data_IF_053326748242
#
_entry.id   IF_053326748242
#
_cell.length_a   1.000
_cell.length_b   1.000
_cell.length_c   1.000
_cell.angle_alpha   90.00
_cell.angle_beta   90.00
_cell.angle_gamma   90.00
#
_symmetry.space_group_name_H-M   'P 1'
#
loop_
_entity.id
_entity.type
_entity.pdbx_description
1 polymer ?
#
# COMPACT_ATOMS: atom_id res chain seq x y z
N UNK A 1 -83.65 19.87 12.90
CA UNK A 1 -82.62 19.22 13.67
C UNK A 1 -82.15 18.01 13.54
N UNK A 2 -81.50 17.87 12.07
CA UNK A 2 -81.36 16.22 11.66
C UNK A 2 -79.66 16.75 10.83
N UNK A 3 -79.12 17.68 10.71
CA UNK A 3 -77.90 18.13 9.89
C UNK A 3 -77.12 17.86 10.56
N UNK A 4 -76.62 18.37 11.84
CA UNK A 4 -76.01 18.62 12.73
C UNK A 4 -75.57 16.91 13.14
N UNK A 5 -76.40 16.07 13.46
CA UNK A 5 -76.62 15.13 14.07
C UNK A 5 -76.28 13.61 12.79
N UNK A 6 -75.58 14.11 11.66
CA UNK A 6 -75.31 13.38 10.68
C UNK A 6 -73.72 13.78 10.56
N UNK A 7 -73.64 14.73 10.62
CA UNK A 7 -72.16 15.24 10.78
C UNK A 7 -71.69 15.03 11.66
N UNK A 8 -72.25 14.87 13.02
CA UNK A 8 -71.34 14.01 14.39
C UNK A 8 -71.24 12.61 14.15
N UNK A 9 -72.09 12.25 13.24
CA UNK A 9 -72.05 10.90 13.06
C UNK A 9 -70.88 10.39 12.21
N UNK A 10 -70.72 10.94 10.95
CA UNK A 10 -70.26 10.72 10.14
C UNK A 10 -68.67 11.24 10.46
N UNK A 11 -68.16 12.04 11.51
CA UNK A 11 -66.98 12.30 11.93
C UNK A 11 -66.90 11.42 12.92
N UNK A 12 -67.76 10.98 13.72
CA UNK A 12 -66.93 9.57 14.84
C UNK A 12 -66.94 8.36 14.00
N UNK A 13 -67.88 7.72 13.08
CA UNK A 13 -67.50 6.96 12.07
C UNK A 13 -65.87 7.25 11.20
N UNK A 14 -65.31 7.96 11.12
CA UNK A 14 -64.46 8.43 10.05
C UNK A 14 -62.89 8.48 10.97
N UNK A 15 -63.22 8.87 12.78
CA UNK A 15 -62.37 8.62 14.01
C UNK A 15 -62.43 6.86 13.90
N UNK A 16 -63.57 6.69 14.52
CA UNK A 16 -63.17 5.18 14.35
C UNK A 16 -62.10 4.15 13.31
N UNK A 17 -62.80 4.79 12.03
CA UNK A 17 -62.21 4.21 10.68
C UNK A 17 -60.30 3.89 11.27
N UNK A 18 -60.40 5.50 11.68
CA UNK A 18 -58.86 5.78 11.29
C UNK A 18 -58.15 5.23 12.19
N UNK A 19 -58.44 4.62 14.00
CA UNK A 19 -58.04 3.71 15.11
C UNK A 19 -57.72 2.72 14.47
N UNK A 20 -59.09 1.88 13.64
CA UNK A 20 -58.97 0.36 13.61
C UNK A 20 -57.73 0.40 12.28
N UNK A 21 -57.75 0.91 11.41
CA UNK A 21 -56.77 0.99 10.06
C UNK A 21 -55.10 1.36 10.78
N UNK A 22 -55.12 2.17 11.97
CA UNK A 22 -53.86 2.45 12.98
C UNK A 22 -53.44 1.26 13.69
N UNK A 23 -54.77 0.67 14.31
CA UNK A 23 -53.81 -0.50 14.82
C UNK A 23 -53.79 -1.55 13.95
N UNK A 24 -54.44 -1.95 12.54
CA UNK A 24 -53.88 -2.54 11.59
C UNK A 24 -52.86 -2.42 11.30
N UNK A 25 -52.29 -1.62 10.95
CA UNK A 25 -50.55 -1.23 10.37
C UNK A 25 -49.88 -1.65 11.95
N UNK A 26 -50.31 -0.97 12.88
CA UNK A 26 -49.46 -1.55 14.22
C UNK A 26 -49.36 -3.11 14.52
N UNK A 27 -50.66 -4.08 13.85
CA UNK A 27 -50.64 -5.55 14.60
C UNK A 27 -50.04 -6.14 12.94
N UNK A 28 -49.41 -5.31 12.04
CA UNK A 28 -48.98 -6.16 10.47
C UNK A 28 -47.99 -6.26 10.98
N UNK A 29 -47.53 -7.49 11.53
CA UNK A 29 -46.09 -8.41 10.92
C UNK A 29 -45.95 -8.79 9.84
N UNK A 30 -45.43 -8.35 8.80
CA UNK A 30 -44.66 -9.18 7.28
C UNK A 30 -44.57 -10.45 7.85
N UNK A 31 -45.40 -11.34 7.00
CA UNK A 31 -44.65 -13.11 7.22
C UNK A 31 -43.59 -12.53 6.35
N UNK A 32 -42.55 -12.73 6.79
CA UNK A 32 -41.49 -12.67 5.69
C UNK A 32 -40.92 -14.23 5.71
N UNK A 33 -41.70 -14.69 4.20
CA UNK A 33 -41.02 -16.23 3.86
C UNK A 33 -39.27 -16.25 4.26
N UNK A 34 -38.76 -16.88 5.34
CA UNK A 34 -37.51 -16.70 5.36
C UNK A 34 -36.97 -17.42 4.00
N UNK A 35 -36.31 -16.44 3.79
CA UNK A 35 -35.39 -16.46 2.32
C UNK A 35 -34.26 -17.64 3.22
N UNK A 36 -34.89 -19.03 2.16
CA UNK A 36 -34.01 -20.25 2.32
C UNK A 36 -32.71 -19.30 2.11
N UNK A 37 -31.90 -19.22 2.80
CA UNK A 37 -30.41 -19.36 3.09
C UNK A 37 -29.70 -20.11 2.47
N UNK A 38 -29.88 -21.14 0.73
CA UNK A 38 -29.46 -21.90 0.23
C UNK A 38 -27.95 -20.76 -0.07
N UNK A 39 -26.93 -21.72 0.37
CA UNK A 39 -25.44 -20.66 0.08
C UNK A 39 -25.48 -19.49 -0.32
N UNK A 40 -25.39 -19.32 1.76
CA UNK A 40 -24.22 -18.61 2.32
C UNK A 40 -22.94 -19.04 2.00
N UNK A 41 -22.04 -19.29 1.11
CA UNK A 41 -20.85 -19.98 1.31
C UNK A 41 -20.07 -18.84 2.44
N UNK A 42 -20.14 -19.50 3.66
CA UNK A 42 -19.63 -18.57 4.88
C UNK A 42 -17.70 -18.50 3.80
N UNK A 43 -17.71 -17.34 3.79
CA UNK A 43 -16.16 -16.80 3.18
C UNK A 43 -15.10 -17.24 4.28
N UNK A 44 -14.76 -18.41 3.87
CA UNK A 44 -13.42 -19.30 4.24
C UNK A 44 -12.74 -17.49 4.57
N UNK A 45 -11.86 -17.35 5.91
CA UNK A 45 -10.99 -16.80 6.20
C UNK A 45 -9.76 -16.36 5.58
N UNK A 46 -9.01 -16.00 4.39
CA UNK A 46 -7.40 -16.49 3.75
C UNK A 46 -6.42 -16.37 4.67
N UNK A 47 -6.69 -15.23 5.77
CA UNK A 47 -5.86 -14.56 7.02
C UNK A 47 -6.32 -13.69 7.80
N UNK A 48 -6.50 -12.05 7.56
CA UNK A 48 -6.49 -11.04 8.45
C UNK A 48 -6.98 -9.88 7.53
N UNK A 49 -8.29 -8.75 7.94
CA UNK A 49 -8.38 -7.69 7.32
C UNK A 49 -7.36 -6.79 7.89
N UNK A 50 -7.22 -5.57 6.92
CA UNK A 50 -6.64 -4.00 7.45
C UNK A 50 -7.28 -2.96 7.00
N UNK A 51 -6.64 -2.27 7.95
CA UNK A 51 -7.72 -1.00 7.81
C UNK A 51 -6.54 -0.24 6.63
N UNK A 52 -7.08 1.05 5.96
CA UNK A 52 -6.06 1.98 5.23
C UNK A 52 -4.98 2.28 5.70
N UNK A 53 -5.15 2.40 7.30
CA UNK A 53 -4.00 2.86 7.79
C UNK A 53 -2.72 1.86 8.46
N UNK A 54 -2.68 0.86 8.11
CA UNK A 54 -1.47 -0.18 8.20
C UNK A 54 -0.73 -0.51 6.79
N UNK A 55 -1.86 -0.14 5.66
CA UNK A 55 -1.20 -0.33 4.15
C UNK A 55 -0.71 1.04 3.28
N UNK A 56 -0.95 2.14 3.96
CA UNK A 56 -0.71 3.29 3.62
C UNK A 56 0.13 3.93 4.49
N UNK A 57 1.53 4.00 4.56
CA UNK A 57 2.55 3.86 5.18
C UNK A 57 3.64 4.39 4.34
N UNK A 58 4.40 5.75 4.80
CA UNK A 58 5.70 5.82 4.12
C UNK A 58 6.78 5.05 4.12
N UNK A 59 7.46 4.86 3.44
CA UNK A 59 8.63 3.72 3.46
C UNK A 59 9.97 5.05 3.68
N UNK A 60 9.77 5.74 3.98
CA UNK A 60 11.62 6.50 4.81
C UNK A 60 10.46 7.30 5.29
N UNK A 61 11.45 8.04 6.14
CA UNK A 61 11.31 9.46 7.06
C UNK A 61 12.68 9.63 7.07
N UNK A 62 12.25 11.40 6.77
CA UNK A 62 14.10 12.22 6.78
C UNK A 62 13.05 13.27 7.68
N UNK A 63 14.80 13.40 8.15
CA UNK A 63 14.75 15.26 8.83
C UNK A 63 15.83 16.03 8.12
N UNK A 64 15.90 17.25 7.97
CA UNK A 64 16.92 17.65 7.29
C UNK A 64 16.88 18.77 8.20
N UNK A 65 18.30 19.23 8.60
CA UNK A 65 19.31 19.99 9.68
C UNK A 65 20.66 19.74 9.53
N UNK A 66 20.68 21.57 9.08
CA UNK A 66 22.19 22.00 8.79
C UNK A 66 23.21 21.16 8.34
N UNK A 67 21.91 21.40 6.65
CA UNK A 67 22.70 20.45 5.32
C UNK A 67 23.48 19.01 5.73
N UNK A 68 22.90 18.39 6.78
CA UNK A 68 22.31 16.92 7.18
C UNK A 68 21.32 16.81 7.45
N UNK A 69 21.20 15.59 6.93
CA UNK A 69 19.84 14.72 6.94
C UNK A 69 20.05 13.50 7.75
N UNK A 70 18.79 13.41 8.57
CA UNK A 70 18.51 12.06 9.30
C UNK A 70 17.65 11.57 9.36
N UNK A 71 17.43 9.87 8.68
CA UNK A 71 16.42 9.18 8.13
C UNK A 71 16.52 7.84 8.72
N UNK A 72 15.11 7.03 9.01
CA UNK A 72 14.66 6.11 9.48
C UNK A 72 13.62 5.58 8.02
N UNK A 73 13.98 3.86 8.09
CA UNK A 73 12.90 2.96 7.26
C UNK A 73 12.68 2.10 8.53
N UNK A 74 12.21 2.26 9.48
CA UNK A 74 12.17 0.93 10.26
C UNK A 74 10.79 1.16 10.85
N UNK A 75 10.06 -0.15 10.91
CA UNK A 75 9.02 -0.21 11.08
C UNK A 75 8.30 0.79 12.41
N UNK A 76 9.63 0.83 13.57
CA UNK A 76 9.32 1.31 14.72
C UNK A 76 8.95 2.64 14.59
N UNK A 77 10.06 3.21 14.25
CA UNK A 77 9.67 4.65 13.56
C UNK A 77 8.86 5.04 12.80
N UNK A 78 8.67 4.72 11.36
CA UNK A 78 7.66 4.78 11.14
C UNK A 78 5.96 4.68 11.63
N UNK A 79 6.33 3.67 11.74
CA UNK A 79 4.74 3.58 13.15
C UNK A 79 4.40 4.17 13.84
N UNK A 80 5.82 4.95 15.01
CA UNK A 80 5.19 5.69 15.82
C UNK A 80 4.49 6.83 15.82
N UNK A 81 5.54 7.45 14.04
CA UNK A 81 5.20 8.65 13.44
C UNK A 81 3.96 8.70 13.19
N UNK A 82 3.47 8.03 12.33
CA UNK A 82 1.82 7.57 11.64
C UNK A 82 0.84 7.64 12.46
N UNK A 83 1.13 6.35 14.07
CA UNK A 83 0.18 6.69 15.02
C UNK A 83 0.03 7.83 15.82
N UNK A 84 1.17 9.20 15.71
CA UNK A 84 0.83 10.47 16.07
C UNK A 84 -0.15 11.60 15.39
N UNK A 85 0.32 11.54 13.54
CA UNK A 85 -0.12 12.10 12.74
C UNK A 85 -1.70 11.44 12.80
N UNK A 86 -2.04 10.42 12.93
CA UNK A 86 -3.32 10.02 12.86
C UNK A 86 -4.41 10.42 14.20
N UNK A 87 -3.57 11.17 14.91
CA UNK A 87 -4.42 12.17 16.11
C UNK A 87 -4.30 13.40 15.84
N UNK A 88 -3.90 13.98 14.55
CA UNK A 88 -3.77 15.21 13.79
C UNK A 88 -4.86 15.17 13.44
N UNK A 89 -5.59 17.15 13.72
CA UNK A 89 -6.86 17.67 13.25
C UNK A 89 -6.07 18.46 12.24
N UNK A 90 -6.32 18.37 11.38
CA UNK A 90 -5.99 19.10 9.38
C UNK A 90 -7.02 19.84 8.96
N UNK A 91 -6.78 21.44 9.41
CA UNK A 91 -8.21 22.73 8.77
C UNK A 91 -7.03 23.29 7.56
N UNK A 92 -7.92 24.29 7.26
CA UNK A 92 -7.52 24.92 5.91
C UNK A 92 -6.58 24.66 4.83
N UNK A 93 -7.30 23.48 4.16
CA UNK A 93 -6.40 22.85 2.84
C UNK A 93 -6.58 23.08 1.78
N UNK A 94 -5.40 24.31 1.27
CA UNK A 94 -5.70 24.97 0.71
C UNK A 94 -4.06 24.77 -0.99
N UNK A 95 -4.63 24.37 -2.13
CA UNK A 95 -3.77 24.70 -3.37
C UNK A 95 -2.94 25.94 -3.22
N UNK A 96 -1.51 25.37 -2.73
CA UNK A 96 -0.71 27.08 -3.12
C UNK A 96 0.49 26.66 -4.24
N UNK A 97 0.49 25.68 -5.15
CA UNK A 97 0.83 25.11 -6.03
C UNK A 97 1.79 26.57 -7.69
N UNK A 98 0.75 27.52 -7.49
CA UNK A 98 0.89 28.44 -7.88
C UNK A 98 1.69 29.87 -7.67
N UNK A 99 2.11 29.43 -6.24
CA UNK A 99 2.22 30.61 -5.70
C UNK A 99 4.02 30.20 -5.31
N UNK A 100 4.28 29.15 -5.62
CA UNK A 100 5.44 28.27 -5.04
C UNK A 100 6.96 28.68 -6.29
N UNK A 101 7.80 28.86 -6.61
CA UNK A 101 8.69 28.90 -7.72
C UNK A 101 9.61 27.63 -7.61
N UNK A 102 10.36 27.41 -8.29
CA UNK A 102 11.05 26.04 -8.80
C UNK A 102 12.11 26.13 -7.25
N UNK A 103 13.04 26.97 -7.22
CA UNK A 103 13.45 27.22 -5.56
C UNK A 103 12.72 26.64 -4.87
N UNK A 104 11.91 28.05 -4.68
CA UNK A 104 10.73 27.54 -3.52
C UNK A 104 10.50 26.29 -3.12
N UNK A 105 10.25 25.48 -4.56
CA UNK A 105 9.88 24.12 -4.54
C UNK A 105 10.86 22.87 -3.81
N UNK A 106 12.10 23.14 -4.02
CA UNK A 106 13.41 22.36 -3.65
C UNK A 106 13.63 22.62 -2.29
N UNK A 107 13.54 23.98 -1.83
CA UNK A 107 13.15 24.19 -0.55
C UNK A 107 12.59 23.67 0.48
N UNK A 108 11.07 23.74 -0.50
CA UNK A 108 10.10 23.01 0.60
C UNK A 108 10.17 21.49 0.93
N UNK A 109 11.05 20.66 -0.35
CA UNK A 109 11.07 19.23 0.23
C UNK A 109 12.09 19.01 1.36
N UNK A 110 13.54 19.67 0.78
CA UNK A 110 14.78 19.56 1.20
C UNK A 110 15.54 20.62 2.08
N UNK A 111 14.07 21.49 2.30
CA UNK A 111 15.13 22.75 2.66
C UNK A 111 14.92 22.54 4.93
N UNK A 112 15.81 23.38 5.20
CA UNK A 112 15.95 23.50 6.64
C UNK A 112 14.65 22.88 7.76
N UNK A 113 14.92 22.34 8.82
CA UNK A 113 14.20 22.25 10.18
C UNK A 113 12.17 21.38 9.19
N UNK A 114 12.66 20.45 8.57
CA UNK A 114 11.68 19.65 8.36
C UNK A 114 11.74 18.79 8.56
N UNK A 115 10.13 17.43 8.80
CA UNK A 115 10.20 16.38 8.64
C UNK A 115 9.46 15.93 7.24
N UNK A 116 10.07 15.08 6.57
CA UNK A 116 9.95 14.84 5.31
C UNK A 116 9.33 13.11 5.23
N UNK A 117 8.32 13.29 4.95
CA UNK A 117 7.83 11.40 4.68
C UNK A 117 7.44 11.02 3.40
N UNK A 118 8.23 9.95 3.01
CA UNK A 118 8.32 9.96 1.52
C UNK A 118 7.08 8.46 1.54
N UNK A 119 6.06 8.62 0.64
CA UNK A 119 5.50 7.39 0.03
C UNK A 119 5.78 6.71 -1.43
N UNK A 120 5.75 5.01 -1.29
CA UNK A 120 6.64 4.40 -2.21
C UNK A 120 5.40 4.87 -3.50
N UNK A 121 4.32 5.21 -3.16
CA UNK A 121 3.13 5.34 -4.49
C UNK A 121 2.23 6.92 -3.99
N UNK A 122 1.20 7.07 -5.17
CA UNK A 122 0.60 8.32 -4.67
C UNK A 122 -0.59 8.02 -4.07
N UNK A 123 -0.53 9.14 -2.94
CA UNK A 123 -2.15 9.02 -1.98
C UNK A 123 -2.88 9.91 -2.23
N UNK A 124 -4.59 9.13 -2.45
CA UNK A 124 -5.82 10.65 -2.68
C UNK A 124 -5.83 10.97 -1.09
N UNK A 125 -6.08 12.26 -1.19
CA UNK A 125 -6.28 12.94 0.23
C UNK A 125 -7.48 12.57 0.88
N UNK A 126 -8.41 12.22 -0.37
CA UNK A 126 -9.74 11.01 0.27
C UNK A 126 -9.15 9.68 1.19
N UNK A 127 -8.10 8.99 0.70
CA UNK A 127 -7.97 8.00 1.45
C UNK A 127 -7.18 8.72 2.68
N UNK A 128 -6.49 9.75 2.71
CA UNK A 128 -6.08 10.07 3.89
C UNK A 128 -6.46 10.41 5.21
N UNK A 129 -7.89 11.22 4.29
CA UNK A 129 -8.83 11.88 5.30
C UNK A 129 -9.70 10.80 6.05
N UNK A 130 -9.79 9.25 5.69
CA UNK A 130 -10.10 7.70 6.13
C UNK A 130 -8.97 7.35 7.60
N UNK A 131 -8.07 7.94 7.45
CA UNK A 131 -6.82 7.77 8.46
C UNK A 131 -6.49 8.69 9.30
N UNK A 132 -6.67 9.90 8.75
CA UNK A 132 -6.76 11.40 9.48
C UNK A 132 -7.80 12.16 10.01
N UNK A 133 -7.86 13.08 10.66
CA UNK A 133 -8.87 13.65 10.45
C UNK A 133 -8.83 15.37 9.74
N UNK A 134 -9.74 15.76 9.09
CA UNK A 134 -10.15 16.66 8.46
C UNK A 134 -11.67 17.72 8.79
N UNK A 135 -11.22 18.80 8.98
CA UNK A 135 -11.86 19.64 9.57
C UNK A 135 -12.79 20.66 8.34
N UNK A 136 -11.97 20.68 6.99
CA UNK A 136 -12.27 21.02 6.20
C UNK A 136 -14.07 20.87 5.59
N UNK A 137 -14.35 21.32 5.04
CA UNK A 137 -16.06 21.01 4.26
C UNK A 137 -15.43 20.30 3.45
N UNK A 138 -14.61 19.85 2.71
CA UNK A 138 -14.16 19.27 1.48
C UNK A 138 -12.68 18.94 1.55
N UNK A 139 -11.90 17.48 1.31
CA UNK A 139 -10.81 17.31 0.92
C UNK A 139 -10.09 18.02 -0.42
N UNK A 140 -9.00 18.36 -1.14
CA UNK A 140 -8.73 17.82 -2.31
C UNK A 140 -9.17 16.88 -3.05
N UNK A 141 -9.10 16.94 -4.43
CA UNK A 141 -9.49 16.03 -4.97
C UNK A 141 -8.16 15.78 -5.60
N UNK A 142 -6.89 15.65 -5.08
CA UNK A 142 -5.59 15.70 -5.70
C UNK A 142 -5.22 14.61 -4.81
N UNK A 143 -3.64 13.68 -4.94
CA UNK A 143 -3.15 12.89 -5.03
C UNK A 143 -1.86 13.90 -4.63
N UNK A 144 -0.81 12.77 -3.66
CA UNK A 144 0.55 13.54 -2.85
C UNK A 144 1.67 12.19 -2.64
N UNK A 145 2.77 12.46 -2.69
CA UNK A 145 3.99 11.27 -2.71
C UNK A 145 4.46 11.63 -1.45
N UNK A 146 4.14 12.73 -0.85
CA UNK A 146 5.16 13.26 -0.23
C UNK A 146 4.32 14.43 1.10
N UNK A 147 4.49 13.84 2.53
CA UNK A 147 4.26 14.59 3.50
C UNK A 147 5.29 15.81 4.22
N UNK A 148 5.33 17.18 4.45
CA UNK A 148 6.72 17.63 4.77
C UNK A 148 5.82 18.35 5.65
N UNK A 149 6.63 18.07 7.12
CA UNK A 149 6.12 18.96 8.32
C UNK A 149 6.92 20.00 8.94
N UNK A 150 6.65 21.33 8.89
CA UNK A 150 6.99 22.45 9.14
C UNK A 150 7.00 23.65 10.66
N UNK A 151 7.30 24.17 11.02
CA UNK A 151 6.84 25.36 11.69
C UNK A 151 6.48 24.78 12.99
N UNK A 152 6.61 23.87 13.60
CA UNK A 152 5.76 22.90 15.13
C UNK A 152 5.72 23.91 16.33
N UNK A 153 5.08 24.47 16.27
CA UNK A 153 4.24 25.38 17.83
C UNK A 153 4.78 24.54 18.47
N UNK A 154 4.96 24.46 19.94
CA UNK A 154 4.50 23.46 20.80
C UNK A 154 3.47 23.99 21.68
N UNK A 155 3.53 25.70 21.87
CA UNK A 155 2.65 26.45 22.61
C UNK A 155 1.42 26.34 22.25
N UNK A 156 1.25 26.98 20.59
CA UNK A 156 -0.08 26.93 20.15
C UNK A 156 -0.38 25.48 19.29
N UNK A 157 0.02 24.43 19.88
CA UNK A 157 -0.11 23.03 19.36
C UNK A 157 -0.42 23.27 18.31
N UNK A 158 0.75 23.66 17.41
CA UNK A 158 0.01 23.81 15.75
C UNK A 158 1.50 23.72 14.79
N UNK A 159 1.34 22.93 14.01
CA UNK A 159 2.54 22.87 12.76
C UNK A 159 1.79 23.29 11.40
N UNK A 160 2.39 23.42 10.73
CA UNK A 160 2.11 23.68 9.13
C UNK A 160 2.92 22.25 8.10
N UNK A 161 1.57 21.55 7.64
CA UNK A 161 1.59 20.46 6.90
C UNK A 161 1.83 20.51 5.63
N UNK A 162 2.57 20.08 4.70
CA UNK A 162 2.03 20.46 2.90
C UNK A 162 2.14 18.65 2.46
N UNK A 163 1.18 18.81 1.39
CA UNK A 163 1.24 17.44 1.09
C UNK A 163 1.82 17.80 -0.54
N UNK A 164 2.49 17.45 -0.67
CA UNK A 164 3.00 17.40 -1.82
C UNK A 164 3.15 16.66 -2.93
N UNK A 165 2.56 16.62 -4.00
CA UNK A 165 2.64 15.41 -5.75
C UNK A 165 4.07 16.03 -6.56
N UNK A 166 5.49 15.62 -6.27
CA UNK A 166 6.26 15.96 -6.79
C UNK A 166 6.36 15.65 -8.20
N UNK A 167 5.88 14.82 -9.07
CA UNK A 167 6.09 15.18 -10.42
C UNK A 167 4.72 15.81 -10.99
N UNK A 168 3.49 15.90 -10.55
CA UNK A 168 2.37 17.11 -11.26
C UNK A 168 3.04 18.47 -10.34
N UNK A 169 4.06 18.18 -9.60
CA UNK A 169 4.31 19.32 -8.82
C UNK A 169 3.20 20.51 -8.30
N UNK A 170 2.28 19.99 -7.35
CA UNK A 170 0.94 19.94 -6.87
C UNK A 170 1.61 20.36 -5.43
N UNK A 171 1.31 21.36 -4.59
CA UNK A 171 1.49 21.27 -3.12
C UNK A 171 0.23 21.90 -2.38
N UNK A 172 -0.28 21.07 -1.43
CA UNK A 172 -1.09 21.73 -0.48
C UNK A 172 -0.53 21.84 0.83
N UNK A 173 -1.41 23.15 1.00
CA UNK A 173 -0.17 23.64 2.52
C UNK A 173 -2.08 23.53 3.56
N UNK A 174 -1.64 22.80 4.79
CA UNK A 174 -3.16 22.77 5.92
C UNK A 174 -2.14 22.71 7.29
N UNK A 175 -2.94 23.50 8.27
CA UNK A 175 -3.04 23.91 9.36
C UNK A 175 -3.31 22.29 10.32
N UNK A 176 -2.20 21.90 10.67
CA UNK A 176 -2.66 20.16 11.22
C UNK A 176 -2.28 20.67 13.36
N UNK A 177 -3.16 20.62 13.64
CA UNK A 177 -3.12 20.55 15.42
C UNK A 177 -3.14 19.22 16.27
N UNK A 178 -2.57 19.25 17.26
CA UNK A 178 -2.79 18.10 18.07
C UNK A 178 -2.34 18.26 19.42
N UNK A 179 -2.71 17.60 20.63
CA UNK A 179 -2.29 17.56 22.03
C UNK A 179 -0.83 17.00 22.15
N UNK A 180 -0.15 15.91 21.68
CA UNK A 180 0.80 16.00 21.43
C UNK A 180 1.72 15.91 20.76
N UNK A 181 1.52 17.01 20.16
CA UNK A 181 2.71 17.58 18.98
C UNK A 181 4.08 18.43 20.04
N UNK A 182 3.86 18.07 21.61
CA UNK A 182 5.42 18.20 22.46
C UNK A 182 5.99 17.33 22.27
N UNK A 183 4.74 16.39 21.93
CA UNK A 183 6.09 14.67 22.23
C UNK A 183 6.49 14.03 21.11
N UNK A 184 5.81 14.74 20.15
CA UNK A 184 6.03 14.49 19.02
C UNK A 184 7.37 15.11 18.34
N UNK A 185 7.03 16.25 18.71
CA UNK A 185 8.84 17.67 18.52
C UNK A 185 9.93 17.05 19.34
N UNK A 186 9.78 16.20 20.60
CA UNK A 186 10.74 16.00 21.08
C UNK A 186 11.33 14.79 20.75
N UNK A 187 10.90 13.94 20.41
CA UNK A 187 10.69 12.80 19.61
C UNK A 187 11.37 12.52 18.66
N UNK A 188 10.91 13.11 17.62
CA UNK A 188 11.19 12.92 15.89
C UNK A 188 11.63 14.17 15.19
N UNK A 189 12.07 15.26 16.09
CA UNK A 189 12.32 16.51 15.50
C UNK A 189 13.59 16.87 16.73
N UNK A 190 14.13 16.90 18.24
CA UNK A 190 14.93 16.81 18.83
C UNK A 190 15.99 16.10 19.20
N UNK A 191 15.51 14.84 18.91
CA UNK A 191 15.86 13.54 18.59
C UNK A 191 16.83 13.23 17.40
N UNK A 192 16.29 13.70 16.13
CA UNK A 192 16.43 13.04 14.90
C UNK A 192 18.05 12.77 14.72
N UNK A 193 19.03 13.85 15.31
CA UNK A 193 20.05 13.41 15.29
C UNK A 193 20.40 11.60 15.70
N UNK A 194 19.98 11.25 16.32
CA UNK A 194 20.02 9.78 16.87
C UNK A 194 19.76 8.68 15.93
N UNK A 195 19.04 9.17 14.64
CA UNK A 195 18.38 8.45 13.32
C UNK A 195 19.79 8.48 12.28
N UNK A 196 19.51 7.38 11.86
CA UNK A 196 21.21 7.12 10.65
C UNK A 196 20.91 8.44 10.14
N UNK A 197 22.25 8.48 9.50
CA UNK A 197 23.07 9.64 8.30
C UNK A 197 22.36 9.20 7.09
N UNK A 198 21.75 10.27 6.30
CA UNK A 198 21.57 10.19 4.75
C UNK A 198 22.11 11.38 4.12
N UNK A 199 22.99 10.65 3.16
CA UNK A 199 23.33 11.43 2.04
C UNK A 199 22.60 11.74 0.73
N UNK A 200 22.37 13.07 0.33
CA UNK A 200 21.43 13.38 -1.00
C UNK A 200 22.39 13.05 -2.37
N UNK A 201 22.19 12.50 -3.75
CA UNK A 201 22.61 12.33 -4.62
C UNK A 201 21.83 13.14 -5.67
N UNK A 202 22.67 14.12 -6.87
CA UNK A 202 21.57 14.55 -7.74
C UNK A 202 21.24 13.97 -8.80
N UNK A 203 19.68 13.39 -9.08
CA UNK A 203 19.28 12.57 -10.45
C UNK A 203 19.01 13.96 -11.82
N UNK A 204 18.85 13.44 -12.67
CA UNK A 204 18.62 14.04 -14.45
C UNK A 204 17.78 15.06 -14.15
N UNK A 205 16.69 14.75 -12.98
CA UNK A 205 14.91 14.95 -13.03
C UNK A 205 15.30 15.96 -12.49
N UNK A 206 16.20 17.25 -11.60
CA UNK A 206 16.29 17.94 -10.90
C UNK A 206 16.16 17.42 -8.97
N UNK A 207 15.36 15.88 -9.45
CA UNK A 207 15.51 15.66 -7.98
C UNK A 207 16.44 14.35 -7.32
N UNK A 208 16.21 14.51 -6.38
CA UNK A 208 17.64 14.38 -4.97
C UNK A 208 16.83 12.83 -4.54
N UNK A 209 18.03 11.94 -4.78
CA UNK A 209 17.54 10.50 -3.74
C UNK A 209 18.23 10.66 -2.67
N UNK A 210 17.94 10.44 -1.56
CA UNK A 210 18.49 10.22 -0.16
C UNK A 210 19.02 8.86 0.29
N UNK A 211 19.93 8.53 0.31
CA UNK A 211 20.68 7.12 1.35
C UNK A 211 21.23 7.09 2.12
N UNK A 212 21.06 5.75 2.91
CA UNK A 212 22.19 5.94 3.85
C UNK A 212 23.45 6.57 3.85
N UNK A 213 23.96 6.65 4.93
CA UNK A 213 25.46 7.14 4.68
C UNK A 213 26.67 6.20 4.57
N UNK A 214 26.35 5.58 5.33
CA UNK A 214 26.74 4.15 6.39
C UNK A 214 26.49 2.99 5.45
N UNK A 215 27.14 1.97 6.01
CA UNK A 215 27.12 0.84 5.21
C UNK A 215 25.82 -0.12 5.69
N UNK A 216 24.96 -0.45 5.48
CA UNK A 216 23.82 -1.47 5.67
C UNK A 216 24.40 -2.67 6.41
N UNK A 217 23.97 -2.82 7.69
CA UNK A 217 24.26 -4.24 7.92
C UNK A 217 22.45 -4.85 8.13
N UNK A 218 22.43 -5.83 7.90
CA UNK A 218 20.97 -6.75 7.69
C UNK A 218 20.96 -8.12 7.80
N UNK A 219 20.06 -8.77 8.83
CA UNK A 219 20.39 -9.99 8.66
C UNK A 219 19.39 -11.01 7.57
N UNK A 220 20.14 -12.16 7.13
CA UNK A 220 19.37 -12.37 6.41
C UNK A 220 18.38 -13.77 6.59
N UNK A 221 17.12 -13.86 5.98
CA UNK A 221 15.83 -14.47 6.85
C UNK A 221 15.97 -15.82 6.15
N UNK A 222 15.65 -16.98 6.46
CA UNK A 222 15.16 -18.40 6.02
C UNK A 222 13.49 -18.79 6.75
N UNK A 223 12.63 -19.20 5.89
CA UNK A 223 11.49 -18.87 6.14
C UNK A 223 10.77 -20.67 5.12
N UNK A 224 10.20 -21.47 5.99
CA UNK A 224 9.25 -22.26 5.53
C UNK A 224 7.99 -21.85 5.02
N UNK A 225 7.94 -21.33 3.62
CA UNK A 225 6.41 -21.11 3.37
C UNK A 225 5.23 -21.94 3.79
N UNK A 226 4.22 -21.90 4.42
CA UNK A 226 3.17 -22.37 4.18
C UNK A 226 2.17 -22.08 3.26
N UNK A 227 2.12 -22.84 3.22
CA UNK A 227 0.57 -22.73 1.19
C UNK A 227 -0.94 -22.34 1.53
N UNK A 228 -1.77 -21.43 0.99
CA UNK A 228 -2.62 -21.29 1.10
C UNK A 228 -3.57 -22.25 0.57
N UNK A 229 -4.80 -22.41 0.73
CA UNK A 229 -5.73 -23.78 0.05
C UNK A 229 -5.97 -22.67 -1.20
N UNK A 230 -5.89 -23.60 -2.36
CA UNK A 230 -6.19 -22.74 -3.85
C UNK A 230 -7.71 -22.60 -3.43
N UNK A 231 -8.46 -23.97 -3.45
CA UNK A 231 -9.85 -23.77 -3.19
C UNK A 231 -10.15 -22.33 -2.57
N UNK A 232 -9.77 -21.98 -1.72
CA UNK A 232 -10.05 -20.74 -1.00
C UNK A 232 -10.04 -19.73 -2.18
N UNK A 233 -9.39 -19.48 -3.03
CA UNK A 233 -9.35 -18.30 -4.19
C UNK A 233 -10.24 -18.92 -5.19
N UNK A 234 -10.45 -19.88 -5.57
CA UNK A 234 -10.62 -20.64 -6.47
C UNK A 234 -12.94 -19.86 -6.04
N UNK A 235 -12.97 -20.13 -4.42
CA UNK A 235 -14.37 -19.53 -4.32
C UNK A 235 -14.73 -17.72 -3.73
N UNK A 236 -13.28 -17.43 -3.52
CA UNK A 236 -13.27 -16.12 -3.90
C UNK A 236 -13.27 -15.20 -5.39
N UNK A 237 -12.48 -15.83 -6.60
CA UNK A 237 -12.46 -15.08 -7.48
C UNK A 237 -13.41 -15.66 -8.65
N UNK A 238 -14.39 -16.57 -8.54
CA UNK A 238 -15.84 -16.97 -9.69
C UNK A 238 -16.79 -16.95 -8.99
N UNK A 239 -17.48 -16.15 -9.71
CA UNK A 239 -18.94 -15.40 -9.25
C UNK A 239 -20.09 -16.57 -9.05
N UNK A 240 -19.49 -18.19 -9.66
CA UNK A 240 -20.51 -19.58 -9.07
C UNK A 240 -19.09 -20.17 -9.33
N UNK A 241 -18.70 -20.83 -7.78
CA UNK A 241 -17.63 -21.49 -7.73
C UNK A 241 -17.89 -23.18 -8.39
N UNK A 242 -19.58 -23.45 -8.22
CA UNK A 242 -19.71 -24.89 -8.38
C UNK A 242 -20.05 -25.16 -9.23
N UNK A 243 -19.69 -24.28 -10.99
CA UNK A 243 -19.57 -24.08 -12.42
C UNK A 243 -17.92 -24.77 -12.77
N UNK A 244 -17.18 -23.97 -11.99
CA UNK A 244 -15.42 -24.05 -12.26
C UNK A 244 -15.25 -25.24 -12.59
N UNK A 245 -14.59 -25.51 -13.31
CA UNK A 245 -13.51 -27.00 -14.00
C UNK A 245 -12.42 -26.65 -13.31
N UNK A 246 -11.77 -27.65 -13.06
CA UNK A 246 -9.90 -27.91 -12.83
C UNK A 246 -9.50 -28.32 -13.71
N UNK A 247 -8.49 -28.21 -14.45
CA UNK A 247 -7.45 -29.21 -15.35
C UNK A 247 -6.10 -28.76 -14.76
N UNK A 248 -5.52 -30.32 -14.91
CA UNK A 248 -3.93 -30.08 -14.74
C UNK A 248 -3.34 -29.89 -15.41
N UNK A 249 -2.03 -28.99 -14.91
CA UNK A 249 -0.70 -29.26 -15.70
C UNK A 249 0.59 -29.68 -15.60
N UNK A 250 1.65 -29.20 -15.89
CA UNK A 250 2.69 -30.11 -15.65
C UNK A 250 3.33 -29.73 -14.25
N UNK A 251 3.07 -28.35 -14.08
CA UNK A 251 2.97 -27.37 -12.81
C UNK A 251 2.75 -26.90 -12.12
N UNK A 252 1.02 -27.31 -12.44
CA UNK A 252 0.12 -26.23 -11.40
C UNK A 252 -1.19 -26.82 -12.23
N UNK A 253 -2.11 -25.85 -12.05
CA UNK A 253 -3.43 -26.42 -12.10
C UNK A 253 -3.89 -24.42 -12.89
N UNK A 254 -5.22 -25.21 -13.65
CA UNK A 254 -6.14 -24.19 -14.58
C UNK A 254 -7.61 -24.41 -13.96
N UNK A 255 -8.13 -23.10 -13.63
CA UNK A 255 -9.67 -23.26 -12.94
C UNK A 255 -10.32 -22.41 -14.02
N UNK A 256 -11.79 -22.84 -14.09
CA UNK A 256 -12.15 -21.61 -15.25
C UNK A 256 -13.64 -21.84 -15.58
N UNK A 257 -14.72 -21.34 -15.96
CA UNK A 257 -15.94 -21.34 -15.77
C UNK A 257 -16.75 -21.02 -17.48
N UNK A 258 -15.85 -20.86 -18.03
CA UNK A 258 -15.90 -20.78 -19.71
C UNK A 258 -15.42 -19.11 -19.88
N UNK A 259 -15.90 -18.74 -18.85
CA UNK A 259 -15.61 -16.95 -19.57
C UNK A 259 -14.84 -15.98 -18.50
N UNK A 260 -13.74 -16.94 -17.21
CA UNK A 260 -13.00 -16.33 -16.48
C UNK A 260 -11.91 -17.76 -16.48
N UNK A 261 -10.35 -16.79 -16.14
CA UNK A 261 -9.39 -18.05 -15.72
C UNK A 261 -8.89 -17.67 -14.49
N UNK A 262 -8.29 -18.72 -13.72
CA UNK A 262 -7.23 -18.94 -13.28
C UNK A 262 -6.31 -19.75 -12.76
N UNK A 263 -5.02 -19.40 -13.20
CA UNK A 263 -4.01 -20.58 -12.76
C UNK A 263 -3.18 -20.84 -11.52
N UNK A 264 -2.72 -21.42 -11.38
CA UNK A 264 -1.52 -21.39 -10.68
C UNK A 264 -0.75 -21.95 -10.93
N UNK A 265 0.36 -21.44 -10.71
CA UNK A 265 1.93 -21.55 -10.77
C UNK A 265 2.66 -22.22 -9.54
N UNK A 266 2.78 -23.89 -9.25
CA UNK A 266 3.90 -24.89 -8.28
C UNK A 266 4.91 -24.15 -8.41
N UNK A 267 5.56 -23.41 -9.36
CA UNK A 267 7.34 -23.40 -9.04
C UNK A 267 7.30 -21.78 -8.39
N UNK A 268 6.64 -20.89 -8.83
CA UNK A 268 6.69 -19.75 -8.34
C UNK A 268 5.39 -19.45 -7.28
N UNK A 269 4.12 -20.05 -6.78
CA UNK A 269 3.89 -20.48 -5.72
C UNK A 269 3.28 -18.91 -5.82
N UNK A 270 2.34 -19.06 -7.22
CA UNK A 270 1.85 -17.10 -7.73
C UNK A 270 0.02 -18.00 -8.65
N UNK A 271 -0.83 -17.25 -7.64
CA UNK A 271 -1.54 -16.82 -8.67
C UNK A 271 -2.25 -16.26 -9.72
N UNK A 272 -2.71 -16.56 -10.51
CA UNK A 272 -2.53 -15.58 -11.88
C UNK A 272 -4.41 -15.73 -12.11
N UNK A 273 -5.57 -14.66 -11.50
CA UNK A 273 -6.65 -14.59 -12.28
C UNK A 273 -6.43 -13.35 -13.42
N UNK A 274 -7.90 -14.04 -14.67
CA UNK A 274 -8.36 -12.82 -15.24
C UNK A 274 -9.83 -13.30 -15.86
N UNK A 275 -10.55 -12.02 -16.27
CA UNK A 275 -11.65 -11.96 -15.96
C UNK A 275 -11.21 -10.96 -17.83
N UNK A 276 -11.46 -11.66 -18.46
CA UNK A 276 -11.22 -11.17 -20.56
C UNK A 276 -12.52 -10.02 -20.68
N UNK A 277 -13.41 -10.09 -20.05
CA UNK A 277 -15.29 -9.25 -19.97
C UNK A 277 -14.44 -7.94 -19.60
N UNK A 278 -13.60 -7.42 -18.96
CA UNK A 278 -12.95 -6.21 -18.56
C UNK A 278 -11.77 -5.80 -18.93
N UNK A 279 -11.28 -6.24 -19.98
CA UNK A 279 -10.11 -5.52 -20.53
C UNK A 279 -10.08 -4.41 -21.43
N UNK A 280 -11.77 -4.38 -21.67
CA UNK A 280 -11.79 -2.89 -22.41
C UNK A 280 -12.34 -1.86 -21.52
N UNK A 281 -12.40 -2.34 -20.33
CA UNK A 281 -12.85 -1.25 -19.14
C UNK A 281 -11.39 -0.74 -18.44
N UNK A 282 -10.07 -1.14 -18.73
CA UNK A 282 -9.15 -0.46 -17.71
C UNK A 282 -8.76 0.68 -18.23
N UNK A 283 -8.82 1.34 -19.34
CA UNK A 283 -8.65 2.45 -20.01
C UNK A 283 -9.25 3.65 -19.65
N UNK A 284 -10.13 3.31 -18.64
CA UNK A 284 -11.09 4.47 -17.70
C UNK A 284 -11.06 4.19 -16.29
N UNK A 285 -10.09 3.79 -15.48
CA UNK A 285 -10.12 3.20 -14.21
C UNK A 285 -10.91 4.01 -13.33
N UNK A 286 -11.64 5.37 -13.45
CA UNK A 286 -12.16 6.23 -12.54
C UNK A 286 -11.09 6.73 -11.74
N UNK A 287 -11.65 7.14 -10.34
CA UNK A 287 -10.73 7.74 -9.55
C UNK A 287 -9.82 7.24 -8.87
N UNK A 288 -8.59 7.47 -8.22
CA UNK A 288 -7.46 6.69 -7.52
C UNK A 288 -7.85 6.63 -5.71
N UNK A 289 -9.01 7.09 -5.36
CA UNK A 289 -9.47 7.18 -4.45
C UNK A 289 -10.20 5.68 -4.64
N UNK A 290 -11.06 5.62 -5.44
CA UNK A 290 -12.21 4.71 -5.39
C UNK A 290 -11.98 3.66 -5.96
N UNK A 291 -10.73 3.65 -6.65
CA UNK A 291 -9.70 2.48 -7.06
C UNK A 291 -8.89 1.90 -5.71
N UNK A 292 -8.36 2.81 -4.85
CA UNK A 292 -7.98 2.67 -3.53
C UNK A 292 -8.82 1.73 -2.65
N UNK A 293 -9.83 2.09 -2.57
CA UNK A 293 -11.14 1.60 -1.90
C UNK A 293 -11.66 0.54 -1.85
N UNK A 294 -11.61 -0.07 -3.46
CA UNK A 294 -12.31 -0.89 -4.30
C UNK A 294 -11.54 -2.32 -3.91
N UNK A 295 -10.07 -1.43 -4.24
CA UNK A 295 -8.69 -2.80 -4.02
C UNK A 295 -8.87 -3.22 -2.77
N UNK A 296 -8.89 -2.66 -1.73
CA UNK A 296 -8.50 -2.85 -0.17
C UNK A 296 -9.73 -3.32 0.44
N UNK A 297 -11.23 -2.91 -0.41
CA UNK A 297 -12.55 -3.69 0.34
C UNK A 297 -12.25 -5.31 -0.63
N UNK A 298 -11.40 -5.14 -1.61
CA UNK A 298 -11.74 -6.86 -1.85
C UNK A 298 -10.90 -7.69 -1.72
N UNK A 299 -9.65 -7.33 -1.04
CA UNK A 299 -8.72 -8.43 -0.35
C UNK A 299 -9.48 -8.52 1.14
N UNK A 300 -9.73 -7.45 1.78
CA UNK A 300 -10.60 -7.81 2.93
C UNK A 300 -12.04 -8.62 3.23
N UNK A 301 -12.42 -8.62 1.84
CA UNK A 301 -14.03 -9.60 2.16
C UNK A 301 -13.61 -10.93 2.12
N UNK A 302 -12.30 -11.26 2.21
CA UNK A 302 -11.80 -13.02 1.97
C UNK A 302 -10.50 -12.69 3.58
N UNK A 303 -10.53 -11.76 4.09
CA UNK A 303 -9.19 -11.52 5.20
C UNK A 303 -7.98 -11.73 3.97
N UNK A 304 -7.58 -11.70 3.24
CA UNK A 304 -6.70 -11.91 2.09
C UNK A 304 -5.30 -11.68 2.73
N UNK A 305 -5.06 -10.86 3.46
CA UNK A 305 -3.77 -9.86 4.27
C UNK A 305 -2.86 -10.92 4.74
N UNK A 306 -1.91 -11.93 3.82
CA UNK A 306 -1.34 -12.88 4.66
C UNK A 306 -0.37 -13.05 5.03
N UNK A 307 0.54 -11.28 4.59
CA UNK A 307 1.60 -10.85 5.17
C UNK A 307 1.54 -9.07 5.73
N UNK A 308 2.84 -8.54 5.88
CA UNK A 308 3.16 -7.20 6.23
C UNK A 308 3.16 -6.52 4.93
N UNK A 309 2.03 -6.23 4.22
CA UNK A 309 1.96 -6.10 2.77
C UNK A 309 1.64 -4.25 3.00
N UNK A 310 2.15 -3.48 1.84
CA UNK A 310 1.98 -1.85 2.08
C UNK A 310 1.59 -1.48 0.39
N UNK A 311 1.04 -0.58 0.67
CA UNK A 311 0.57 0.27 -0.99
C UNK A 311 1.90 0.86 -1.50
N UNK A 312 2.52 -0.23 -2.70
CA UNK A 312 3.71 0.71 -3.67
C UNK A 312 3.55 0.61 -4.86
N UNK A 313 2.38 0.07 -5.70
CA UNK A 313 1.58 1.28 -6.87
C UNK A 313 0.51 1.45 -6.60
N UNK A 314 0.18 3.06 -6.64
CA UNK A 314 -1.12 3.46 -7.30
C UNK A 314 -0.67 4.67 -7.58
N UNK A 315 -0.79 4.74 -9.59
CA UNK A 315 -0.49 6.09 -10.42
C UNK A 315 -2.43 6.78 -10.46
N UNK A 316 -2.52 8.07 -10.65
CA UNK A 316 -3.45 8.73 -11.31
C UNK A 316 -3.40 8.41 -12.70
N UNK A 317 -4.55 7.95 -12.82
CA UNK A 317 -4.94 7.53 -14.61
C UNK A 317 -4.56 5.58 -15.09
N UNK A 318 -4.15 5.33 -13.60
CA UNK A 318 -4.11 3.83 -14.15
C UNK A 318 -5.27 3.15 -13.32
N UNK A 319 -5.69 1.74 -13.87
CA UNK A 319 -6.55 0.63 -13.34
C UNK A 319 -5.14 -0.34 -12.71
N UNK A 320 -4.12 -0.20 -12.39
CA UNK A 320 -3.64 -0.84 -11.15
C UNK A 320 -2.88 -0.18 -9.96
N UNK A 321 -3.32 -1.57 -9.15
CA UNK A 321 -2.94 -1.15 -7.81
C UNK A 321 -2.16 -2.50 -7.55
N UNK A 322 -0.99 -2.04 -6.60
CA UNK A 322 0.33 -2.89 -6.07
C UNK A 322 0.28 -3.00 -4.55
N UNK A 323 0.09 -3.98 -3.97
CA UNK A 323 1.01 -4.14 -2.68
C UNK A 323 2.25 -4.83 -2.32
N UNK A 324 3.75 -4.91 -2.10
CA UNK A 324 4.49 -4.94 -1.57
C UNK A 324 4.75 -5.84 -0.29
N UNK A 325 5.10 -7.00 -0.03
CA UNK A 325 5.69 -7.04 0.78
C UNK A 325 6.78 -6.24 1.88
N UNK A 326 6.84 -6.01 2.68
CA UNK A 326 8.14 -5.40 3.90
C UNK A 326 8.09 -6.45 4.45
N UNK A 327 9.59 -6.34 5.15
CA UNK A 327 10.46 -7.23 6.40
C UNK A 327 10.80 -6.17 6.89
N UNK A 328 11.01 -5.24 8.06
CA UNK A 328 11.38 -4.35 9.11
C UNK A 328 11.66 -3.02 8.49
N UNK A 329 10.70 -3.44 7.96
CA UNK A 329 10.34 -1.56 7.52
C UNK A 329 10.76 -1.24 5.77
N UNK A 330 11.77 -2.62 5.38
CA UNK A 330 12.47 -2.65 4.21
C UNK A 330 11.89 -3.24 2.89
N UNK A 331 11.18 -2.92 1.48
CA UNK A 331 10.72 -3.48 0.60
C UNK A 331 11.40 -4.85 0.30
N UNK A 332 10.32 -5.88 0.02
CA UNK A 332 11.03 -7.23 -0.67
C UNK A 332 10.88 -6.88 -1.60
N UNK A 333 10.97 -7.91 -2.93
CA UNK A 333 11.60 -7.80 -4.18
C UNK A 333 11.53 -9.69 -4.53
N UNK A 334 10.88 -9.71 -5.37
CA UNK A 334 11.54 -10.72 -6.30
C UNK A 334 12.62 -11.51 -7.33
N UNK A 335 13.65 -12.12 -6.65
CA UNK A 335 15.17 -12.00 -7.32
C UNK A 335 14.91 -12.70 -8.78
N UNK A 336 13.98 -13.27 -9.27
CA UNK A 336 13.76 -14.53 -9.75
C UNK A 336 12.71 -13.74 -11.28
N UNK A 337 11.98 -12.74 -10.67
CA UNK A 337 11.48 -12.44 -11.84
C UNK A 337 12.12 -11.75 -12.82
N UNK A 338 11.92 -11.83 -14.69
CA UNK A 338 11.89 -11.71 -15.57
C UNK A 338 10.95 -10.57 -15.87
N UNK A 339 9.71 -10.38 -15.34
CA UNK A 339 8.48 -9.45 -15.65
C UNK A 339 7.43 -9.16 -14.92
N UNK A 340 7.61 -7.54 -14.35
CA UNK A 340 6.94 -7.43 -13.29
C UNK A 340 5.41 -8.37 -13.04
N UNK A 341 4.80 -9.02 -13.51
CA UNK A 341 3.52 -9.59 -13.14
C UNK A 341 3.48 -10.87 -12.79
N UNK A 342 5.37 -11.20 -12.31
CA UNK A 342 5.42 -12.41 -11.75
C UNK A 342 6.09 -12.32 -10.83
N UNK A 343 6.04 -11.30 -9.99
CA UNK A 343 7.04 -10.75 -8.18
C UNK A 343 6.33 -11.61 -7.70
N UNK A 344 6.68 -12.97 -6.79
CA UNK A 344 6.35 -13.68 -5.44
C UNK A 344 6.25 -12.40 -4.47
N UNK A 345 6.52 -11.26 -4.20
CA UNK A 345 6.58 -10.40 -3.12
C UNK A 345 5.63 -9.46 -3.63
N UNK A 346 4.52 -9.24 -4.25
CA UNK A 346 3.82 -7.97 -4.83
C UNK A 346 2.57 -9.20 -4.68
N UNK A 347 1.15 -8.32 -4.36
CA UNK A 347 -0.16 -8.64 -4.71
C UNK A 347 -0.46 -7.60 -5.84
N UNK A 348 -0.89 -7.81 -6.58
CA UNK A 348 -1.19 -6.67 -8.12
C UNK A 348 -2.61 -6.50 -8.43
N UNK A 349 -3.43 -5.90 -8.58
CA UNK A 349 -5.18 -5.89 -9.24
C UNK A 349 -4.82 -5.15 -10.45
N UNK A 350 -5.30 -5.58 -11.25
CA UNK A 350 -6.02 -4.72 -12.23
C UNK A 350 -7.52 -4.38 -12.03
N UNK A 351 -8.16 -3.47 -12.66
CA UNK A 351 -9.70 -2.81 -12.28
C UNK A 351 -10.28 -2.68 -13.45
N UNK A 352 -11.22 -3.56 -14.31
CA UNK A 352 -12.36 -2.51 -15.11
C UNK A 352 -12.98 -1.55 -14.19
N UNK A 353 -14.13 -1.07 -14.65
CA UNK A 353 -15.11 -0.24 -13.88
C UNK A 353 -15.63 -0.94 -12.90
N UNK A 354 -16.20 -2.21 -12.47
CA UNK A 354 -16.85 -2.71 -11.73
C UNK A 354 -16.46 -3.71 -10.87
N UNK A 355 -15.60 -4.26 -11.84
CA UNK A 355 -14.93 -6.20 -11.47
C UNK A 355 -13.19 -6.06 -11.99
N UNK A 356 -12.56 -6.51 -10.54
CA UNK A 356 -11.07 -7.11 -10.83
C UNK A 356 -11.13 -7.59 -12.58
N UNK A 357 -10.51 -7.26 -13.32
CA UNK A 357 -9.76 -7.58 -14.69
C UNK A 357 -8.82 -8.43 -14.43
N UNK A 358 -7.63 -8.34 -14.08
CA UNK A 358 -7.04 -9.30 -13.38
C UNK A 358 -6.51 -9.29 -11.91
N UNK A 359 -5.87 -10.34 -11.31
CA UNK A 359 -5.40 -10.18 -9.76
C UNK A 359 -4.24 -11.37 -10.24
N UNK A 360 -3.50 -10.99 -9.48
CA UNK A 360 -1.74 -11.46 -9.23
C UNK A 360 -1.61 -11.43 -7.56
N UNK A 361 -0.88 -12.43 -6.98
CA UNK A 361 -0.58 -12.90 -5.88
C UNK A 361 0.48 -13.90 -5.82
N UNK A 362 1.20 -14.36 -4.72
CA UNK A 362 1.52 -15.38 -3.69
C UNK A 362 0.21 -16.11 -3.17
N UNK A 363 0.40 -17.61 -2.88
CA UNK A 363 -0.69 -17.85 -2.18
C UNK A 363 0.24 -19.03 -1.14
N UNK A 364 1.18 -17.95 -0.66
CA UNK A 364 2.05 -18.75 0.69
C UNK A 364 2.20 -17.70 1.76
N UNK A 365 2.17 -18.10 2.87
CA UNK A 365 2.82 -17.11 4.07
C UNK A 365 4.35 -17.42 4.25
N UNK A 366 5.01 -16.47 5.17
CA UNK A 366 5.93 -16.35 5.75
C UNK A 366 6.46 -16.07 7.21
N UNK A 367 5.24 -16.89 7.82
CA UNK A 367 5.04 -17.15 8.58
C UNK A 367 6.12 -18.35 10.05
N UNK A 368 6.26 -19.09 9.28
CA UNK A 368 7.29 -20.22 10.18
C UNK A 368 8.61 -20.07 9.68
N UNK A 369 9.38 -18.83 10.51
CA UNK A 369 10.65 -18.63 10.95
C UNK A 369 11.87 -20.16 10.82
N UNK A 370 12.69 -20.09 10.08
CA UNK A 370 13.64 -21.23 10.47
C UNK A 370 14.78 -20.32 11.16
N UNK A 371 15.25 -21.30 12.61
CA UNK A 371 16.18 -21.17 13.51
C UNK A 371 17.54 -21.18 12.29
N UNK A 372 18.05 -19.79 11.02
CA UNK A 372 19.28 -20.00 10.77
C UNK A 372 19.71 -19.03 12.06
N UNK A 373 20.91 -19.26 12.14
CA UNK A 373 22.21 -17.89 12.21
C UNK A 373 22.03 -17.24 11.28
N UNK A 374 20.95 -15.96 11.49
CA UNK A 374 20.66 -14.60 10.56
C UNK A 374 21.88 -13.87 10.20
N UNK A 375 22.51 -14.81 8.73
CA UNK A 375 23.98 -14.36 8.34
C UNK A 375 23.72 -13.20 8.25
N UNK A 376 24.91 -11.60 9.40
CA UNK A 376 24.72 -10.54 8.93
C UNK A 376 25.76 -10.44 7.78
N UNK A 377 24.07 -9.51 6.53
CA UNK A 377 25.48 -8.80 5.55
C UNK A 377 25.65 -7.55 5.86
N UNK A 378 26.67 -7.58 5.63
CA UNK A 378 27.08 -6.23 5.08
C UNK A 378 27.02 -5.70 3.93
N UNK A 379 25.92 -4.57 2.88
CA UNK A 379 25.69 -4.31 1.85
C UNK A 379 26.86 -3.11 1.69
N UNK A 380 27.56 -3.14 0.20
CA UNK A 380 28.30 -1.74 -0.10
C UNK A 380 27.87 -0.28 0.54
N UNK A 381 28.16 0.77 0.80
CA UNK A 381 27.98 1.85 0.68
C UNK A 381 26.92 2.64 -0.22
N UNK A 382 26.06 3.62 0.11
CA UNK A 382 25.14 4.36 -0.82
C UNK A 382 25.67 4.69 -2.23
N UNK A 383 27.32 5.30 -1.68
CA UNK A 383 27.90 5.47 -2.83
C UNK A 383 28.79 5.07 -4.07
N UNK A 384 28.91 3.51 -3.00
CA UNK A 384 29.69 2.37 -4.28
C UNK A 384 28.76 1.96 -4.97
N UNK A 385 27.27 1.42 -4.16
CA UNK A 385 25.94 1.08 -4.75
C UNK A 385 25.20 2.23 -6.09
N UNK A 386 25.68 3.50 -6.28
CA UNK A 386 25.42 4.24 -7.18
C UNK A 386 25.80 4.61 -8.10
N UNK A 387 27.70 3.97 -7.69
CA UNK A 387 28.68 4.30 -8.72
C UNK A 387 28.60 2.73 -9.67
N UNK A 388 28.01 1.66 -8.97
CA UNK A 388 27.67 0.56 -9.97
C UNK A 388 26.35 0.52 -10.29
N UNK A 389 25.18 1.32 -10.40
CA UNK A 389 24.29 1.18 -11.42
C UNK A 389 24.50 2.14 -12.04
N UNK A 390 25.64 3.50 -12.40
CA UNK A 390 26.28 4.11 -13.20
C UNK A 390 26.54 3.41 -13.97
N UNK A 391 27.43 2.48 -13.54
CA UNK A 391 28.46 1.51 -14.75
C UNK A 391 27.74 0.31 -15.58
N UNK A 392 26.18 0.43 -15.21
CA UNK A 392 25.49 -0.61 -15.99
C UNK A 392 25.63 -0.50 -17.43
N UNK A 393 25.70 -1.40 -18.65
CA UNK A 393 25.88 -0.81 -20.10
C UNK A 393 24.31 -0.46 -20.26
N UNK A 394 24.46 0.73 -21.75
CA UNK A 394 23.47 1.63 -21.91
C UNK A 394 22.58 2.43 -20.77
N UNK A 395 23.45 3.03 -19.43
CA UNK A 395 22.74 3.25 -18.70
C UNK A 395 22.44 5.25 -19.14
N UNK A 396 21.24 5.71 -19.11
CA UNK A 396 20.52 6.81 -19.17
C UNK A 396 20.26 7.00 -17.94
N UNK A 397 20.90 8.53 -17.76
CA UNK A 397 20.83 8.79 -16.42
C UNK A 397 19.24 9.42 -15.91
N UNK A 398 18.84 9.88 -17.08
CA UNK A 398 17.66 10.18 -17.16
C UNK A 398 16.67 9.56 -16.62
N UNK A 399 16.58 8.07 -16.60
CA UNK A 399 15.63 6.65 -16.24
C UNK A 399 15.62 6.33 -14.52
N UNK A 400 16.84 6.74 -13.82
CA UNK A 400 17.21 6.71 -12.76
C UNK A 400 16.10 7.29 -11.75
N UNK A 401 15.02 6.54 -11.23
CA UNK A 401 13.98 7.76 -10.60
C UNK A 401 14.59 7.09 -8.75
N UNK A 402 14.94 6.19 -8.60
CA UNK A 402 14.98 5.61 -7.20
C UNK A 402 15.99 4.82 -6.40
N UNK A 403 16.53 4.72 -5.42
CA UNK A 403 17.29 3.52 -4.98
C UNK A 403 16.75 3.26 -3.47
N UNK A 404 16.74 2.32 -3.34
CA UNK A 404 16.53 1.41 -1.43
C UNK A 404 17.36 -0.15 -1.25
N UNK A 405 17.61 -0.12 -0.01
CA UNK A 405 18.16 -0.85 0.51
C UNK A 405 16.52 -1.83 0.55
N UNK A 406 16.59 -3.27 0.24
CA UNK A 406 15.43 -4.02 0.43
C UNK A 406 15.57 -5.51 1.01
N UNK A 407 14.61 -6.75 0.68
CA UNK A 407 15.54 -8.09 0.12
C UNK A 407 15.04 -8.43 -0.70
N UNK A 408 15.47 -9.36 -1.13
CA UNK A 408 15.39 -10.44 -2.49
C UNK A 408 14.93 -11.57 -1.76
N UNK A 409 14.20 -11.80 -2.36
CA UNK A 409 12.90 -12.92 -1.95
C UNK A 409 13.55 -14.30 -3.14
N UNK A 410 14.56 -15.49 -2.52
CA UNK A 410 14.92 -16.26 -3.65
C UNK A 410 14.54 -17.72 -3.08
N UNK A 411 14.17 -18.36 -3.43
CA UNK A 411 14.12 -20.10 -3.16
C UNK A 411 15.59 -20.73 -2.48
N UNK A 412 16.31 -20.89 -1.66
CA UNK A 412 17.48 -21.58 -1.13
C UNK A 412 17.91 -22.54 -1.52
N UNK A 413 19.47 -21.98 -2.39
CA UNK A 413 19.59 -23.23 -2.93
C UNK A 413 20.04 -24.45 -2.90
N UNK A 414 20.06 -24.98 -1.11
CA UNK A 414 20.38 -26.44 -0.76
C UNK A 414 18.92 -26.90 -0.95
N UNK A 415 17.44 -26.14 -1.01
CA UNK A 415 16.50 -26.57 -0.90
C UNK A 415 15.23 -25.61 -1.22
N UNK A 416 15.16 -25.82 -2.52
CA UNK A 416 13.76 -25.15 -3.30
C UNK A 416 12.31 -24.68 -2.24
N UNK A 417 12.23 -26.20 -1.31
CA UNK A 417 11.15 -25.47 -0.26
C UNK A 417 11.18 -24.50 0.38
N UNK A 418 12.45 -23.99 1.12
CA UNK A 418 13.01 -22.95 1.99
C UNK A 418 12.95 -21.73 1.03
N UNK A 419 12.32 -20.64 1.29
CA UNK A 419 12.32 -19.24 0.81
C UNK A 419 13.59 -18.33 1.87
N UNK A 420 14.42 -17.54 0.99
CA UNK A 420 15.21 -16.51 1.59
C UNK A 420 14.76 -15.53 1.48
N UNK A 421 15.25 -14.67 2.50
CA UNK A 421 14.94 -13.00 2.42
C UNK A 421 16.30 -12.63 2.46
N UNK A 422 17.46 -12.27 1.42
CA UNK A 422 19.02 -11.91 1.38
C UNK A 422 18.55 -10.24 1.18
N UNK A 423 19.30 -9.68 2.54
CA UNK A 423 19.56 -8.24 1.65
C UNK A 423 20.11 -7.98 0.62
N UNK A 424 19.82 -6.96 0.08
CA UNK A 424 20.43 -6.52 -0.87
C UNK A 424 20.25 -4.54 -1.73
N UNK A 425 21.11 -4.34 -2.30
CA UNK A 425 20.39 -2.71 -3.26
C UNK A 425 19.41 -3.08 -4.65
N UNK A 426 18.46 -2.10 -4.24
CA UNK A 426 17.51 -2.44 -5.65
C UNK A 426 17.53 -0.72 -6.00
N UNK A 427 17.45 -0.72 -7.48
CA UNK A 427 16.55 0.85 -8.05
C UNK A 427 15.94 0.76 -8.76
N UNK A 428 14.90 1.60 -9.05
CA UNK A 428 14.21 2.31 -10.15
C UNK A 428 14.53 2.69 -11.39
N UNK A 429 14.10 2.05 -12.40
CA UNK A 429 15.05 2.13 -13.87
C UNK A 429 13.83 2.10 -14.77
N UNK A 430 13.52 3.61 -15.25
CA UNK A 430 12.44 3.36 -16.07
C UNK A 430 10.93 2.85 -15.67
N UNK A 431 10.70 2.98 -14.15
CA UNK A 431 9.14 3.09 -13.60
C UNK A 431 9.73 1.21 -13.16
N UNK A 432 10.52 0.72 -13.63
CA UNK A 432 10.47 -0.62 -12.54
C UNK A 432 11.93 -0.52 -11.59
N UNK A 433 11.69 -1.70 -10.50
CA UNK A 433 12.52 -2.02 -9.30
C UNK A 433 13.37 -3.00 -10.16
N UNK A 434 14.51 -2.59 -9.84
CA UNK A 434 15.62 -4.01 -10.44
C UNK A 434 16.83 -4.57 -9.56
N UNK A 435 17.52 -5.41 -8.78
CA UNK A 435 18.09 -5.66 -7.78
C UNK A 435 19.51 -5.57 -8.45
N UNK A 436 20.41 -4.77 -7.70
CA UNK A 436 21.57 -4.32 -8.10
C UNK A 436 22.73 -5.44 -7.85
N UNK A 437 23.60 -6.32 -8.54
CA UNK A 437 24.15 -7.20 -8.68
C UNK A 437 25.88 -6.99 -8.31
N UNK A 438 26.31 -6.88 -7.28
CA UNK A 438 27.72 -6.59 -7.52
C UNK A 438 28.42 -8.00 -7.86
N UNK A 439 28.89 -7.85 -9.11
CA UNK A 439 29.64 -9.01 -9.71
C UNK A 439 31.17 -8.90 -8.61
N UNK A 440 31.23 -9.69 -7.95
CA UNK A 440 32.75 -9.96 -7.46
C UNK A 440 33.66 -10.31 -8.47
N UNK A 441 34.64 -9.19 -9.38
CA UNK A 441 35.39 -9.42 -10.17
C UNK A 441 36.40 -9.81 -8.73
N UNK A 442 36.34 -10.15 -7.66
CA UNK A 442 37.60 -10.47 -6.84
C UNK A 442 38.05 -12.42 -7.41
N UNK A 443 39.14 -11.91 -7.64
CA UNK A 443 40.23 -13.62 -8.33
C UNK A 443 40.18 -13.89 -6.78
N UNK A 444 39.61 -15.03 -7.02
CA UNK A 444 39.83 -16.22 -6.11
C UNK A 444 39.50 -16.29 -4.77
N UNK A 445 38.74 -17.27 -4.45
CA UNK A 445 38.10 -17.74 -3.58
C UNK A 445 37.15 -19.19 -3.91
N UNK A 446 38.12 -20.42 -4.33
CA UNK A 446 37.60 -21.48 -4.64
C UNK A 446 36.99 -21.89 -3.04
N UNK A 447 35.89 -22.18 -3.17
CA UNK A 447 35.83 -23.04 -1.75
C UNK A 447 35.31 -24.21 -1.93
N UNK A 448 36.19 -25.05 -1.68
CA UNK A 448 36.79 -26.66 -1.89
C UNK A 448 35.63 -27.59 -1.83
N UNK A 449 34.84 -28.69 -2.35
CA UNK A 449 34.80 -29.71 -1.65
C UNK A 449 35.56 -30.15 -0.52
N UNK A 450 34.40 -30.74 0.64
CA UNK A 450 34.49 -31.96 1.05
C UNK A 450 32.96 -32.57 1.51
#
# INVERSE_FOLDING_TARGET
MNYEKIKSIGLALLVAISIILTLSIWSYQPNYDTIKRDNIHEVSSISETKEASHLVKPSTVLFHKDDEHYGSTRDIEVDEIMKEIQTWTFTNTVDVSSRITEKEFGELLHGENRLELLFPAFIPFYTMSTITTFEDDSVPNAVFDRIIITNINTREKQATVYFVSTKERLVFRSEASSTNLSAFKKQFIKDAEKWEPYVHYPLATNEQLFLPEKQPVLSSYKYLPDEIDIEDFKDLLFSDPSLVKKGLKTNGEEYTDGSTLMKVDYLKRMIFYVNPAKESEINNPGSLHDLLDKSIKFINEHSGWTDQYRLFKATPGSSEIGYRLFKNGLPVFDGQSMSADQDMAEIVQVWGQDKIYKYTRPYFTLDISLPSEGEEVTLPDSASALKQVKKLEHFKPALLEDMAVGYQLLPDPESSKILVLEPSWFYKYGGRWKHLSFTEKTEGKVHGLE
#
